data_IF_676373047056
#
_entry.id   IF_676373047056
#
_cell.length_a   1.000
_cell.length_b   1.000
_cell.length_c   1.000
_cell.angle_alpha   90.00
_cell.angle_beta   90.00
_cell.angle_gamma   90.00
#
_symmetry.space_group_name_H-M   'P 1'
#
loop_
_entity.id
_entity.type
_entity.pdbx_description
1 polymer ?
#
# COMPACT_ATOMS: atom_id res chain seq x y z
N UNK A 1 -5.49 -25.98 12.89
CA UNK A 1 -4.86 -25.35 11.76
C UNK A 1 -6.04 -24.37 10.98
N UNK A 2 -5.20 -23.22 11.48
CA UNK A 2 -6.36 -22.18 10.55
C UNK A 2 -5.92 -21.83 8.82
N UNK A 3 -6.96 -21.86 7.92
CA UNK A 3 -6.76 -21.76 6.52
C UNK A 3 -7.32 -20.07 6.22
N UNK A 4 -6.33 -19.81 5.34
CA UNK A 4 -6.44 -18.40 5.12
C UNK A 4 -6.72 -18.29 3.59
N UNK A 5 -7.25 -17.24 2.76
CA UNK A 5 -6.82 -17.02 1.47
C UNK A 5 -5.71 -15.89 1.27
N UNK A 6 -5.32 -15.80 0.01
CA UNK A 6 -3.91 -15.28 -0.02
C UNK A 6 -4.18 -13.74 0.32
N UNK A 7 -5.14 -13.05 -0.16
CA UNK A 7 -5.30 -11.76 0.47
C UNK A 7 -5.01 -11.46 1.66
N UNK A 8 -5.97 -12.31 2.37
CA UNK A 8 -5.89 -12.04 4.30
C UNK A 8 -4.58 -11.99 5.02
N UNK A 9 -3.86 -13.10 4.32
CA UNK A 9 -2.50 -13.41 4.73
C UNK A 9 -1.52 -12.14 4.27
N UNK A 10 -1.49 -11.30 2.99
CA UNK A 10 -1.04 -9.97 3.00
C UNK A 10 -1.76 -8.81 3.67
N UNK A 11 -3.13 -8.62 3.83
CA UNK A 11 -3.44 -7.79 4.88
C UNK A 11 -2.85 -7.58 6.32
N UNK A 12 -3.33 -9.20 6.99
CA UNK A 12 -2.83 -9.74 7.79
C UNK A 12 -1.33 -9.16 8.54
N UNK A 13 -0.51 -9.47 7.52
CA UNK A 13 1.01 -9.30 7.55
C UNK A 13 1.40 -7.76 7.56
N UNK A 14 0.70 -6.99 6.44
CA UNK A 14 1.33 -5.36 6.34
C UNK A 14 0.12 -4.79 7.80
N UNK A 15 -0.90 -5.07 8.44
CA UNK A 15 -1.41 -4.93 9.53
C UNK A 15 -0.62 -4.82 10.72
N UNK A 16 0.20 -6.15 10.82
CA UNK A 16 1.49 -6.66 12.07
C UNK A 16 2.28 -5.79 12.03
N UNK A 17 3.10 -5.24 10.78
CA UNK A 17 3.86 -4.74 10.78
C UNK A 17 4.01 -3.00 11.39
N UNK A 18 2.25 -2.16 10.35
CA UNK A 18 1.93 -1.49 10.87
C UNK A 18 1.51 -1.50 11.76
N UNK A 19 1.50 -2.19 12.73
CA UNK A 19 1.28 -2.00 14.30
C UNK A 19 2.30 -1.73 15.04
N UNK A 20 3.48 -2.53 14.78
CA UNK A 20 4.82 -2.31 15.27
C UNK A 20 5.53 -0.99 15.02
N UNK A 21 5.22 -0.43 13.97
CA UNK A 21 6.10 0.84 13.35
C UNK A 21 5.08 1.44 12.58
N UNK A 22 4.82 2.95 13.36
CA UNK A 22 3.83 4.14 12.94
C UNK A 22 4.50 4.71 11.44
N UNK A 23 5.68 4.64 11.04
CA UNK A 23 6.18 5.02 9.63
C UNK A 23 5.91 4.37 8.93
N UNK A 24 5.15 3.21 9.18
CA UNK A 24 4.82 2.43 8.08
C UNK A 24 3.39 2.99 7.99
N UNK A 25 2.93 3.00 6.46
CA UNK A 25 1.79 3.12 5.92
C UNK A 25 1.44 2.72 4.65
N UNK A 26 -0.02 2.55 4.19
CA UNK A 26 -0.15 1.73 3.03
C UNK A 26 -0.92 3.15 2.13
N UNK A 27 -0.73 3.30 0.84
CA UNK A 27 -1.20 3.84 -0.39
C UNK A 27 -1.31 2.71 -1.37
N UNK A 28 -2.58 3.65 -2.19
CA UNK A 28 -2.56 2.87 -3.58
C UNK A 28 -4.21 3.14 -3.86
N UNK A 29 -4.74 2.75 -4.83
CA UNK A 29 -5.77 3.03 -5.75
C UNK A 29 -6.62 1.93 -4.79
N UNK A 30 -7.86 2.73 -4.43
CA UNK A 30 -9.16 2.01 -3.70
C UNK A 30 -8.45 0.93 -2.28
N UNK A 31 -7.47 1.40 -1.90
CA UNK A 31 -6.78 0.67 -0.80
C UNK A 31 -7.44 0.90 0.47
N UNK A 32 -8.18 2.06 0.35
CA UNK A 32 -8.77 2.77 1.80
C UNK A 32 -10.45 2.45 1.95
N UNK A 33 -11.07 3.56 1.26
CA UNK A 33 -12.50 3.75 1.27
C UNK A 33 -13.01 1.59 0.45
N UNK A 34 -12.62 1.72 -0.18
CA UNK A 34 -13.16 0.32 -0.99
C UNK A 34 -12.58 -1.30 -0.28
N UNK A 35 -11.82 -0.81 0.67
CA UNK A 35 -11.01 -1.65 1.89
C UNK A 35 -10.22 -2.66 0.28
N UNK A 36 -9.45 -2.23 -0.59
CA UNK A 36 -8.94 -2.56 -1.71
C UNK A 36 -9.97 -3.20 -2.91
N UNK A 37 -9.22 -3.15 -4.06
CA UNK A 37 -10.20 -4.08 -5.42
C UNK A 37 -9.96 -5.34 -4.96
N UNK A 38 -8.89 -5.93 -4.43
CA UNK A 38 -9.18 -7.65 -4.04
C UNK A 38 -8.99 -7.85 -2.70
N UNK A 39 -9.71 -7.12 -1.85
CA UNK A 39 -9.75 -7.29 -0.36
C UNK A 39 -8.67 -7.09 0.04
N UNK A 40 -7.66 -7.14 -0.33
CA UNK A 40 -6.02 -7.27 0.31
C UNK A 40 -5.68 -6.35 1.21
N UNK A 41 -6.59 -5.17 1.00
CA UNK A 41 -6.40 -4.05 2.49
C UNK A 41 -7.62 -4.01 3.32
N UNK A 42 -8.67 -5.15 3.13
CA UNK A 42 -9.92 -5.43 3.80
C UNK A 42 -9.44 -4.49 5.62
N UNK A 43 -10.03 -4.12 6.25
CA UNK A 43 -10.52 -3.56 7.49
C UNK A 43 -9.15 -2.75 8.02
N UNK A 44 -8.15 -2.46 6.86
CA UNK A 44 -7.49 -1.31 7.20
C UNK A 44 -7.44 -0.37 7.37
N UNK A 45 -8.40 0.47 6.94
CA UNK A 45 -8.80 2.03 7.45
C UNK A 45 -9.43 1.87 8.48
N UNK A 46 -9.89 0.78 8.85
CA UNK A 46 -10.79 0.74 10.35
C UNK A 46 -9.78 1.16 11.29
N UNK A 47 -8.51 0.48 11.35
CA UNK A 47 -7.61 0.32 12.09
C UNK A 47 -6.99 1.06 12.45
N UNK A 48 -6.10 1.24 11.30
CA UNK A 48 -5.33 2.68 11.28
C UNK A 48 -5.16 4.15 11.05
N UNK A 49 -6.34 4.30 10.34
CA UNK A 49 -7.44 5.52 10.44
C UNK A 49 -6.80 6.32 8.62
N UNK A 50 -7.18 7.01 8.30
CA UNK A 50 -6.66 7.46 6.78
C UNK A 50 -5.66 7.99 6.75
N UNK A 51 -5.16 8.93 7.58
CA UNK A 51 -3.46 9.31 7.33
C UNK A 51 -2.67 7.68 7.29
N UNK A 52 -2.37 6.50 8.07
CA UNK A 52 -1.79 5.65 7.30
C UNK A 52 -2.37 4.60 6.27
N UNK A 53 -3.83 4.77 5.86
CA UNK A 53 -4.34 3.75 4.76
C UNK A 53 -4.96 5.03 3.60
N UNK A 54 -3.94 5.60 2.87
CA UNK A 54 -4.32 6.35 1.63
C UNK A 54 -5.23 6.02 0.56
N UNK A 55 -5.80 6.04 -0.26
CA UNK A 55 -6.38 6.25 -1.51
C UNK A 55 -5.80 7.40 -2.76
N UNK A 56 -4.84 6.64 -3.24
CA UNK A 56 -4.31 7.66 -4.28
C UNK A 56 -5.46 7.85 -5.64
N UNK A 57 -5.24 8.88 -6.41
CA UNK A 57 -5.42 9.19 -8.05
C UNK A 57 -5.13 7.13 -8.50
N UNK A 58 -5.48 7.14 -9.82
CA UNK A 58 -5.21 6.33 -10.87
C UNK A 58 -3.58 6.97 -11.86
N UNK A 59 -2.74 6.60 -10.65
CA UNK A 59 -1.35 7.60 -11.01
C UNK A 59 -0.10 6.62 -10.82
N UNK A 60 0.19 5.51 -11.16
CA UNK A 60 1.06 4.70 -10.73
C UNK A 60 2.29 5.54 -11.07
N UNK A 61 2.49 6.19 -11.78
CA UNK A 61 3.82 7.19 -12.03
C UNK A 61 3.81 7.84 -10.91
N UNK A 62 2.91 8.74 -10.37
CA UNK A 62 2.82 9.82 -9.72
C UNK A 62 3.05 8.86 -8.04
N UNK A 63 1.96 8.09 -7.81
CA UNK A 63 2.36 7.67 -6.56
C UNK A 63 3.00 6.63 -6.19
N UNK A 64 3.79 6.32 -7.02
CA UNK A 64 5.13 5.47 -6.95
C UNK A 64 6.35 6.55 -6.51
N UNK A 65 6.15 7.72 -7.24
CA UNK A 65 7.70 8.61 -7.21
C UNK A 65 7.09 9.52 -5.90
N UNK A 66 5.95 9.61 -5.17
CA UNK A 66 5.69 10.19 -3.88
C UNK A 66 5.62 9.27 -2.61
N UNK A 67 6.04 7.76 -3.27
CA UNK A 67 6.41 6.82 -2.10
C UNK A 67 8.35 7.19 -2.32
N UNK A 68 8.71 7.20 -3.14
CA UNK A 68 9.75 6.90 -3.41
C UNK A 68 10.40 8.05 -2.26
N UNK A 69 9.76 9.57 -2.34
CA UNK A 69 10.34 10.70 -1.59
C UNK A 69 10.12 10.61 -0.31
N UNK A 70 8.66 10.49 -0.24
CA UNK A 70 8.65 9.96 1.07
C UNK A 70 9.18 9.09 2.14
N UNK A 71 9.74 7.70 1.32
CA UNK A 71 11.09 6.96 2.28
C UNK A 71 12.13 7.50 2.33
N UNK A 72 12.32 8.61 1.15
CA UNK A 72 13.78 9.50 1.34
C UNK A 72 13.75 10.35 2.54
N UNK A 73 12.59 10.42 2.86
CA UNK A 73 11.89 11.22 4.09
C UNK A 73 11.89 10.76 5.45
N UNK A 74 12.25 9.28 5.67
CA UNK A 74 11.85 8.59 6.75
C UNK A 74 11.11 7.71 6.95
N UNK A 75 9.85 8.23 5.85
CA UNK A 75 8.58 7.00 5.87
C UNK A 75 8.92 5.48 5.35
N UNK A 76 8.13 4.90 5.49
CA UNK A 76 8.37 3.65 5.21
C UNK A 76 7.10 2.81 4.17
N UNK A 77 6.45 3.57 3.11
CA UNK A 77 5.48 3.51 2.73
C UNK A 77 5.40 2.02 2.04
N UNK A 78 4.38 1.41 2.25
CA UNK A 78 3.92 -0.38 1.24
C UNK A 78 3.20 0.61 0.01
N UNK A 79 3.17 0.49 -0.97
CA UNK A 79 2.34 0.66 -2.09
C UNK A 79 1.60 -0.53 -2.72
N UNK A 80 0.38 -0.67 -3.04
CA UNK A 80 -0.28 -1.48 -4.02
C UNK A 80 -0.71 -1.14 -5.25
N UNK A 81 0.00 -1.94 -6.40
CA UNK A 81 -0.42 -1.77 -7.48
C UNK A 81 -1.96 -2.37 -7.64
N UNK A 82 -2.91 -1.86 -8.09
CA UNK A 82 -4.52 -2.38 -7.81
C UNK A 82 -4.10 -4.04 -9.21
N UNK A 83 -3.53 -4.29 -9.76
CA UNK A 83 -2.92 -5.73 -10.65
C UNK A 83 -1.00 -5.41 -10.81
N UNK A 84 -0.39 -6.34 -10.45
CA UNK A 84 0.97 -6.27 -10.45
C UNK A 84 1.79 -5.41 -11.84
N UNK A 85 0.98 -5.98 -13.20
CA UNK A 85 1.19 -5.48 -14.42
C UNK A 85 1.01 -3.82 -14.59
N UNK A 86 0.43 -3.17 -14.02
CA UNK A 86 0.35 -1.80 -13.56
C UNK A 86 1.59 -1.30 -12.85
N UNK A 87 2.76 -1.95 -12.67
CA UNK A 87 3.38 -1.44 -11.92
C UNK A 87 5.02 -1.50 -13.22
N UNK A 88 4.30 -1.35 -14.38
CA UNK A 88 5.22 -1.14 -15.53
C UNK A 88 4.75 0.61 -16.09
N UNK A 89 3.90 0.99 -14.87
CA UNK A 89 3.54 2.46 -15.64
C UNK A 89 4.53 3.08 -14.79
N UNK A 90 4.69 2.41 -13.64
CA UNK A 90 5.57 3.31 -12.05
C UNK A 90 6.78 2.46 -11.70
N UNK A 91 7.38 2.13 -13.06
CA UNK A 91 8.70 1.26 -13.31
C UNK A 91 9.76 2.34 -13.23
N UNK A 92 9.50 3.27 -13.83
CA UNK A 92 10.92 4.94 -13.83
C UNK A 92 10.99 5.00 -12.28
N UNK A 93 10.21 5.47 -11.65
CA UNK A 93 10.06 5.50 -10.08
C UNK A 93 11.05 4.66 -9.14
N UNK A 94 10.71 3.34 -9.32
CA UNK A 94 11.47 2.27 -8.88
C UNK A 94 12.54 1.93 -9.30
N UNK A 95 13.14 2.12 -10.48
CA UNK A 95 13.97 1.33 -10.69
C UNK A 95 15.40 2.65 -11.17
N UNK A 96 14.67 4.03 -11.65
CA UNK A 96 15.83 5.10 -11.64
C UNK A 96 15.84 6.38 -10.47
N UNK A 97 14.32 6.22 -9.76
CA UNK A 97 14.43 7.02 -8.78
C UNK A 97 14.71 6.64 -7.22
N UNK A 98 14.44 5.33 -6.99
CA UNK A 98 14.60 4.86 -5.72
C UNK A 98 16.21 3.83 -5.70
#
# INVERSE_FOLDING_TARGET
MAEYTFREVIAQAMSEEMRKDESIYLMGEEVAEYNGAYKASKGMLNEFGPKRVIDTPIAELGFSGIAVGSAMNGNRPIVEFMTFNFSLVGIDQIINNA
#
